data_IF_409383528634
#
_entry.id   IF_409383528634
#
_cell.length_a   1.000
_cell.length_b   1.000
_cell.length_c   1.000
_cell.angle_alpha   90.00
_cell.angle_beta   90.00
_cell.angle_gamma   90.00
#
_symmetry.space_group_name_H-M   'P 1'
#
loop_
_entity.id
_entity.type
_entity.pdbx_description
1 polymer ?
2 water ?
#
# COMPACT_ATOMS: atom_id res chain seq x y z
N UNK A 2 -0.60 -9.84 -11.00
CA UNK A 2 0.53 -10.50 -11.67
C UNK A 2 0.75 -11.84 -10.99
N UNK A 3 1.28 -12.80 -11.73
CA UNK A 3 1.55 -14.15 -11.24
C UNK A 3 2.68 -14.11 -10.22
N UNK A 4 3.85 -13.61 -10.61
CA UNK A 4 5.07 -13.84 -9.79
C UNK A 4 5.26 -12.67 -8.82
N UNK A 5 5.18 -11.44 -9.34
CA UNK A 5 5.58 -10.23 -8.57
C UNK A 5 4.40 -9.25 -8.50
N UNK A 6 3.85 -9.06 -7.31
CA UNK A 6 2.94 -7.95 -6.99
C UNK A 6 3.74 -6.92 -6.20
N UNK A 7 4.43 -6.02 -6.91
CA UNK A 7 5.56 -5.22 -6.39
C UNK A 7 5.09 -4.27 -5.26
N UNK A 8 3.87 -3.77 -5.28
CA UNK A 8 3.42 -2.87 -4.20
C UNK A 8 3.16 -3.73 -2.95
N UNK A 9 2.55 -4.88 -3.10
CA UNK A 9 2.31 -5.76 -1.92
C UNK A 9 3.67 -6.23 -1.38
N UNK A 10 4.57 -6.65 -2.24
CA UNK A 10 5.93 -7.07 -1.81
C UNK A 10 6.63 -5.92 -1.10
N UNK A 11 6.58 -4.70 -1.66
CA UNK A 11 7.16 -3.51 -0.99
C UNK A 11 6.54 -3.31 0.42
N UNK A 12 5.23 -3.45 0.59
CA UNK A 12 4.58 -3.32 1.93
C UNK A 12 5.22 -4.34 2.88
N UNK A 13 5.50 -5.56 2.38
CA UNK A 13 6.00 -6.66 3.21
C UNK A 13 7.47 -6.41 3.58
N UNK A 14 8.31 -6.12 2.62
CA UNK A 14 9.77 -6.01 2.92
C UNK A 14 10.01 -4.63 3.56
N UNK A 15 9.18 -3.63 3.24
CA UNK A 15 9.23 -2.32 3.93
C UNK A 15 8.96 -2.43 5.42
N UNK A 16 7.90 -3.13 5.79
CA UNK A 16 7.57 -3.49 7.21
C UNK A 16 8.76 -4.21 7.85
N UNK A 17 9.32 -5.22 7.20
CA UNK A 17 10.52 -5.93 7.71
C UNK A 17 11.66 -4.96 7.99
N UNK A 18 11.95 -4.04 7.06
CA UNK A 18 13.02 -3.08 7.30
C UNK A 18 12.69 -2.26 8.55
N UNK A 19 11.41 -1.92 8.77
CA UNK A 19 10.98 -1.03 9.86
C UNK A 19 10.66 -1.78 11.17
N UNK A 20 10.71 -3.11 11.19
CA UNK A 20 10.13 -3.89 12.31
C UNK A 20 10.95 -5.17 12.47
N UNK A 21 11.87 -5.18 13.44
CA UNK A 21 12.77 -6.34 13.66
C UNK A 21 11.97 -7.64 13.87
N UNK A 22 10.94 -7.60 14.69
CA UNK A 22 10.13 -8.80 15.06
C UNK A 22 9.40 -9.28 13.80
N UNK A 23 8.82 -8.37 13.01
CA UNK A 23 8.14 -8.83 11.78
C UNK A 23 9.16 -9.45 10.83
N UNK A 24 10.31 -8.79 10.69
CA UNK A 24 11.41 -9.29 9.82
C UNK A 24 11.72 -10.71 10.20
N UNK A 25 11.77 -11.03 11.49
CA UNK A 25 12.21 -12.37 11.96
C UNK A 25 11.10 -13.40 11.71
N UNK A 26 9.84 -13.03 11.90
CA UNK A 26 8.66 -13.90 11.64
C UNK A 26 8.64 -14.21 10.15
N UNK A 27 8.94 -13.20 9.32
CA UNK A 27 8.90 -13.29 7.85
C UNK A 27 10.03 -14.19 7.39
N UNK A 28 11.21 -14.09 7.97
CA UNK A 28 12.33 -14.97 7.56
C UNK A 28 12.02 -16.43 7.91
N UNK A 29 11.45 -16.63 9.09
CA UNK A 29 11.18 -18.01 9.59
C UNK A 29 10.04 -18.63 8.78
N UNK A 30 9.02 -17.85 8.46
CA UNK A 30 7.74 -18.38 7.96
C UNK A 30 7.12 -17.37 7.01
N UNK A 31 7.73 -17.14 5.82
CA UNK A 31 7.37 -16.01 4.98
C UNK A 31 5.90 -15.97 4.54
N UNK A 32 5.39 -17.08 4.00
CA UNK A 32 4.03 -17.08 3.42
C UNK A 32 3.04 -16.75 4.53
N UNK A 33 3.21 -17.32 5.72
CA UNK A 33 2.28 -17.13 6.86
C UNK A 33 2.45 -15.73 7.43
N UNK A 34 3.68 -15.22 7.56
CA UNK A 34 3.93 -13.85 8.06
C UNK A 34 3.23 -12.83 7.15
N UNK A 35 3.40 -12.98 5.84
CA UNK A 35 2.74 -12.08 4.87
C UNK A 35 1.19 -12.21 4.91
N UNK A 36 0.65 -13.43 5.00
CA UNK A 36 -0.82 -13.67 5.12
C UNK A 36 -1.38 -12.93 6.35
N UNK A 37 -0.61 -12.90 7.43
CA UNK A 37 -0.96 -12.20 8.70
C UNK A 37 -1.19 -10.71 8.50
N UNK A 38 -0.57 -10.12 7.48
CA UNK A 38 -0.73 -8.66 7.22
C UNK A 38 -1.50 -8.48 5.90
N UNK A 39 -2.18 -9.55 5.46
CA UNK A 39 -3.12 -9.51 4.31
C UNK A 39 -2.39 -9.52 2.98
N UNK A 40 -1.17 -10.07 2.91
CA UNK A 40 -0.47 -10.23 1.61
C UNK A 40 -0.32 -11.70 1.27
N UNK A 41 -0.52 -12.02 -0.01
CA UNK A 41 -0.22 -13.35 -0.57
C UNK A 41 1.08 -13.24 -1.36
N UNK A 42 2.07 -13.98 -0.92
CA UNK A 42 3.32 -14.08 -1.69
C UNK A 42 3.25 -15.29 -2.63
N UNK A 43 3.61 -15.10 -3.90
CA UNK A 43 3.89 -16.20 -4.83
C UNK A 43 5.10 -17.00 -4.33
N UNK A 44 5.29 -18.21 -4.86
CA UNK A 44 6.48 -19.03 -4.54
C UNK A 44 7.72 -18.22 -4.96
N UNK A 45 7.67 -17.50 -6.08
CA UNK A 45 8.80 -16.61 -6.48
C UNK A 45 9.11 -15.61 -5.36
N UNK A 46 8.09 -14.90 -4.90
CA UNK A 46 8.29 -13.88 -3.83
C UNK A 46 8.75 -14.54 -2.53
N UNK A 47 8.31 -15.76 -2.22
CA UNK A 47 8.76 -16.46 -1.00
C UNK A 47 10.29 -16.72 -1.10
N UNK A 48 10.79 -17.22 -2.23
CA UNK A 48 12.24 -17.48 -2.33
C UNK A 48 13.00 -16.17 -2.27
N UNK A 49 12.46 -15.11 -2.87
CA UNK A 49 13.07 -13.77 -2.85
C UNK A 49 13.19 -13.25 -1.40
N UNK A 50 12.12 -13.29 -0.64
CA UNK A 50 12.07 -12.81 0.78
C UNK A 50 13.07 -13.63 1.60
N UNK A 51 13.22 -14.94 1.33
CA UNK A 51 14.17 -15.79 2.10
C UNK A 51 15.62 -15.34 1.84
N UNK A 52 15.90 -14.62 0.76
CA UNK A 52 17.25 -14.16 0.38
C UNK A 52 17.60 -12.84 1.09
N UNK A 53 16.72 -12.32 1.97
CA UNK A 53 17.06 -11.19 2.88
C UNK A 53 17.69 -11.76 4.16
N UNK A 54 18.97 -11.49 4.31
CA UNK A 54 19.75 -11.87 5.51
C UNK A 54 19.31 -10.98 6.67
N UNK A 55 18.83 -11.58 7.76
CA UNK A 55 18.29 -10.84 8.91
C UNK A 55 19.36 -9.90 9.49
N UNK A 56 20.62 -10.34 9.66
CA UNK A 56 21.68 -9.49 10.25
C UNK A 56 21.90 -8.26 9.35
N UNK A 57 21.91 -8.47 8.04
CA UNK A 57 22.15 -7.39 7.06
C UNK A 57 20.98 -6.43 7.09
N UNK A 58 19.77 -6.94 7.25
CA UNK A 58 18.59 -6.06 7.30
C UNK A 58 18.60 -5.25 8.59
N UNK A 59 18.92 -5.89 9.70
CA UNK A 59 19.06 -5.16 10.99
C UNK A 59 20.11 -4.05 10.81
N UNK A 60 21.26 -4.34 10.20
CA UNK A 60 22.31 -3.31 10.00
C UNK A 60 21.73 -2.11 9.24
N UNK A 61 20.97 -2.37 8.18
CA UNK A 61 20.38 -1.33 7.31
C UNK A 61 19.27 -0.57 8.05
N UNK A 62 18.48 -1.26 8.87
CA UNK A 62 17.24 -0.69 9.44
C UNK A 62 17.37 -0.21 10.89
N UNK A 63 18.49 -0.39 11.59
CA UNK A 63 18.52 -0.18 13.06
C UNK A 63 18.21 1.29 13.35
N UNK A 64 18.73 2.21 12.56
CA UNK A 64 18.59 3.66 12.83
C UNK A 64 17.14 4.06 12.55
N UNK A 65 16.57 3.62 11.43
CA UNK A 65 15.20 4.08 11.06
C UNK A 65 14.20 3.43 12.03
N UNK A 66 14.43 2.17 12.41
CA UNK A 66 13.56 1.49 13.42
C UNK A 66 13.49 2.38 14.67
N UNK A 67 14.64 2.82 15.20
CA UNK A 67 14.70 3.62 16.45
C UNK A 67 13.91 4.90 16.25
N UNK A 68 14.18 5.61 15.16
CA UNK A 68 13.62 6.96 14.92
C UNK A 68 12.10 6.88 14.72
N UNK A 69 11.63 5.90 13.97
CA UNK A 69 10.18 5.79 13.71
C UNK A 69 9.51 5.31 14.99
N UNK A 70 10.14 4.43 15.75
CA UNK A 70 9.56 3.89 17.00
C UNK A 70 9.23 5.03 17.96
N UNK A 71 10.18 5.92 18.22
CA UNK A 71 10.00 7.04 19.19
C UNK A 71 8.86 7.96 18.71
N UNK A 72 8.76 8.20 17.40
CA UNK A 72 7.75 9.10 16.79
C UNK A 72 6.34 8.49 16.87
N UNK A 73 6.23 7.18 16.70
CA UNK A 73 4.95 6.47 16.60
C UNK A 73 4.23 6.52 17.94
N UNK A 74 4.91 6.43 19.08
CA UNK A 74 4.16 6.13 20.35
C UNK A 74 3.06 7.17 20.58
N UNK A 75 3.41 8.47 20.59
CA UNK A 75 2.45 9.56 20.88
C UNK A 75 2.09 10.36 19.63
N UNK A 76 2.09 9.72 18.47
CA UNK A 76 1.73 10.38 17.19
C UNK A 76 0.25 10.84 17.25
N UNK A 77 -0.07 12.00 16.67
CA UNK A 77 -1.43 12.63 16.67
C UNK A 77 -2.11 12.44 15.30
N UNK A 78 -3.37 12.90 15.16
CA UNK A 78 -4.04 13.17 13.85
C UNK A 78 -3.85 14.65 13.50
N UNK A 79 -3.96 15.02 12.21
CA UNK A 79 -3.55 16.34 11.64
C UNK A 79 -4.71 17.35 11.78
N UNK B 2 -2.08 10.25 10.15
CA UNK B 2 -1.35 10.56 11.37
C UNK B 2 -0.41 11.70 11.01
N UNK B 3 0.02 12.44 12.01
CA UNK B 3 0.90 13.60 11.84
C UNK B 3 2.29 13.11 11.43
N UNK B 4 2.97 12.33 12.26
CA UNK B 4 4.41 12.06 12.03
C UNK B 4 4.60 10.80 11.18
N UNK B 5 3.86 9.72 11.47
CA UNK B 5 4.14 8.37 10.88
C UNK B 5 2.88 7.81 10.24
N UNK B 6 2.86 7.71 8.92
CA UNK B 6 1.87 6.92 8.15
C UNK B 6 2.58 5.63 7.75
N UNK B 7 2.54 4.64 8.63
CA UNK B 7 3.50 3.49 8.57
C UNK B 7 3.27 2.67 7.29
N UNK B 8 2.06 2.60 6.73
CA UNK B 8 1.87 1.80 5.48
C UNK B 8 2.49 2.58 4.31
N UNK B 9 2.31 3.89 4.25
CA UNK B 9 2.95 4.70 3.16
C UNK B 9 4.48 4.67 3.33
N UNK B 10 5.00 4.80 4.55
CA UNK B 10 6.45 4.73 4.79
C UNK B 10 6.97 3.36 4.34
N UNK B 11 6.32 2.26 4.76
CA UNK B 11 6.67 0.90 4.31
C UNK B 11 6.72 0.80 2.77
N UNK B 12 5.72 1.31 2.04
CA UNK B 12 5.74 1.36 0.57
C UNK B 12 7.02 2.04 0.09
N UNK B 13 7.42 3.16 0.70
CA UNK B 13 8.61 3.93 0.24
C UNK B 13 9.89 3.15 0.55
N UNK B 14 10.08 2.70 1.78
CA UNK B 14 11.40 2.11 2.18
C UNK B 14 11.44 0.69 1.60
N UNK B 15 10.30 0.04 1.41
CA UNK B 15 10.24 -1.29 0.77
C UNK B 15 10.68 -1.20 -0.69
N UNK B 16 10.17 -0.22 -1.41
CA UNK B 16 10.63 0.07 -2.79
C UNK B 16 12.14 0.33 -2.79
N UNK B 17 12.65 1.17 -1.90
CA UNK B 17 14.12 1.36 -1.75
C UNK B 17 14.86 0.05 -1.56
N UNK B 18 14.38 -0.83 -0.68
CA UNK B 18 15.06 -2.11 -0.52
C UNK B 18 15.05 -2.86 -1.87
N UNK B 19 13.95 -2.76 -2.62
CA UNK B 19 13.77 -3.52 -3.89
C UNK B 19 14.37 -2.84 -5.11
N UNK B 20 14.87 -1.61 -4.99
CA UNK B 20 15.15 -0.78 -6.20
C UNK B 20 16.30 0.17 -5.91
N UNK B 21 17.51 -0.19 -6.34
CA UNK B 21 18.75 0.57 -6.02
C UNK B 21 18.65 2.02 -6.52
N UNK B 22 18.08 2.23 -7.70
CA UNK B 22 17.97 3.59 -8.31
C UNK B 22 17.00 4.41 -7.46
N UNK B 23 15.85 3.83 -7.08
CA UNK B 23 14.91 4.56 -6.21
C UNK B 23 15.57 4.86 -4.87
N UNK B 24 16.21 3.88 -4.25
CA UNK B 24 16.88 4.08 -2.94
C UNK B 24 17.77 5.32 -3.00
N UNK B 25 18.53 5.45 -4.07
CA UNK B 25 19.55 6.52 -4.28
C UNK B 25 18.85 7.87 -4.45
N UNK B 26 17.78 7.92 -5.24
CA UNK B 26 16.96 9.14 -5.46
C UNK B 26 16.38 9.58 -4.11
N UNK B 27 15.85 8.62 -3.35
CA UNK B 27 15.20 8.83 -2.04
C UNK B 27 16.23 9.34 -1.07
N UNK B 28 17.43 8.76 -1.04
CA UNK B 28 18.50 9.24 -0.12
C UNK B 28 18.88 10.68 -0.48
N UNK B 29 19.00 10.98 -1.77
CA UNK B 29 19.43 12.35 -2.22
C UNK B 29 18.34 13.37 -1.91
N UNK B 30 17.08 13.04 -2.11
CA UNK B 30 15.98 14.03 -2.18
C UNK B 30 14.71 13.34 -1.69
N UNK B 31 14.59 13.02 -0.38
CA UNK B 31 13.53 12.11 0.06
C UNK B 31 12.09 12.63 -0.18
N UNK B 32 11.76 13.88 0.21
CA UNK B 32 10.36 14.39 0.09
C UNK B 32 9.98 14.32 -1.40
N UNK B 33 10.83 14.78 -2.29
CA UNK B 33 10.57 14.78 -3.75
C UNK B 33 10.47 13.33 -4.26
N UNK B 34 11.36 12.41 -3.86
CA UNK B 34 11.31 11.02 -4.38
C UNK B 34 9.97 10.36 -3.97
N UNK B 35 9.59 10.53 -2.72
CA UNK B 35 8.36 9.91 -2.18
C UNK B 35 7.15 10.56 -2.89
N UNK B 36 7.16 11.88 -3.12
CA UNK B 36 6.05 12.58 -3.85
C UNK B 36 5.90 12.01 -5.26
N UNK B 37 7.00 11.66 -5.90
CA UNK B 37 6.99 11.08 -7.25
C UNK B 37 6.27 9.74 -7.29
N UNK B 38 6.13 9.03 -6.18
CA UNK B 38 5.38 7.74 -6.14
C UNK B 38 4.12 7.93 -5.30
N UNK B 39 3.73 9.18 -5.05
CA UNK B 39 2.42 9.54 -4.50
C UNK B 39 2.37 9.48 -2.97
N UNK B 40 3.50 9.58 -2.29
CA UNK B 40 3.61 9.56 -0.82
C UNK B 40 4.09 10.92 -0.33
N UNK B 41 3.44 11.43 0.73
CA UNK B 41 3.90 12.62 1.48
C UNK B 41 4.62 12.16 2.75
N UNK B 42 5.91 12.41 2.84
CA UNK B 42 6.67 12.18 4.10
C UNK B 42 6.58 13.44 4.99
N UNK B 43 6.29 13.23 6.26
CA UNK B 43 6.40 14.24 7.31
C UNK B 43 7.88 14.54 7.51
N UNK B 44 8.18 15.62 8.21
CA UNK B 44 9.58 15.99 8.46
C UNK B 44 10.19 14.87 9.32
N UNK B 45 9.40 14.26 10.21
CA UNK B 45 9.85 13.07 11.00
C UNK B 45 10.28 11.95 10.05
N UNK B 46 9.41 11.62 9.11
CA UNK B 46 9.71 10.53 8.13
C UNK B 46 10.89 10.88 7.25
N UNK B 47 11.09 12.16 6.92
CA UNK B 47 12.22 12.54 6.02
C UNK B 47 13.53 12.28 6.78
N UNK B 48 13.60 12.71 8.02
CA UNK B 48 14.81 12.47 8.82
C UNK B 48 15.03 10.98 9.04
N UNK B 49 13.97 10.20 9.30
CA UNK B 49 14.13 8.74 9.45
C UNK B 49 14.67 8.11 8.15
N UNK B 50 14.12 8.46 7.01
CA UNK B 50 14.58 7.90 5.69
C UNK B 50 16.05 8.27 5.46
N UNK B 51 16.48 9.47 5.85
CA UNK B 51 17.89 9.88 5.62
C UNK B 51 18.83 9.03 6.49
N UNK B 52 18.33 8.36 7.54
CA UNK B 52 19.15 7.50 8.44
C UNK B 52 19.31 6.10 7.83
N UNK B 53 18.85 5.88 6.61
CA UNK B 53 19.16 4.64 5.86
C UNK B 53 20.42 4.86 5.04
N UNK B 54 21.48 4.16 5.43
CA UNK B 54 22.80 4.16 4.74
C UNK B 54 22.68 3.35 3.46
N UNK B 55 22.99 3.96 2.33
CA UNK B 55 22.77 3.34 1.00
C UNK B 55 23.58 2.04 0.90
N UNK B 56 24.85 2.04 1.29
CA UNK B 56 25.69 0.81 1.17
C UNK B 56 25.07 -0.32 1.98
N UNK B 57 24.56 -0.02 3.18
CA UNK B 57 23.98 -1.04 4.07
C UNK B 57 22.68 -1.53 3.47
N UNK B 58 21.90 -0.64 2.86
CA UNK B 58 20.64 -1.07 2.21
C UNK B 58 21.00 -1.96 1.01
N UNK B 59 22.00 -1.56 0.24
CA UNK B 59 22.44 -2.38 -0.93
C UNK B 59 22.87 -3.78 -0.42
N UNK B 60 23.59 -3.85 0.70
CA UNK B 60 24.09 -5.14 1.23
C UNK B 60 22.91 -6.03 1.59
N UNK B 61 21.87 -5.44 2.18
CA UNK B 61 20.64 -6.17 2.59
C UNK B 61 19.83 -6.58 1.36
N UNK B 62 19.76 -5.70 0.34
CA UNK B 62 18.80 -5.81 -0.77
C UNK B 62 19.36 -6.49 -2.03
N UNK B 63 20.67 -6.67 -2.18
CA UNK B 63 21.26 -7.01 -3.51
C UNK B 63 20.69 -8.36 -3.98
N UNK B 64 20.51 -9.33 -3.10
CA UNK B 64 20.00 -10.67 -3.47
C UNK B 64 18.53 -10.56 -3.92
N UNK B 65 17.68 -9.90 -3.15
CA UNK B 65 16.24 -9.88 -3.50
C UNK B 65 16.06 -9.00 -4.75
N UNK B 66 16.83 -7.91 -4.88
CA UNK B 66 16.78 -7.08 -6.10
C UNK B 66 17.01 -7.98 -7.33
N UNK B 67 18.09 -8.76 -7.33
CA UNK B 67 18.40 -9.68 -8.47
C UNK B 67 17.24 -10.63 -8.71
N UNK B 68 16.76 -11.29 -7.66
CA UNK B 68 15.73 -12.35 -7.83
C UNK B 68 14.41 -11.74 -8.31
N UNK B 69 13.99 -10.58 -7.82
CA UNK B 69 12.66 -10.02 -8.20
C UNK B 69 12.77 -9.43 -9.63
N UNK B 70 13.90 -8.82 -9.95
CA UNK B 70 14.15 -8.25 -11.28
C UNK B 70 13.98 -9.32 -12.35
N UNK B 71 14.63 -10.48 -12.20
CA UNK B 71 14.56 -11.56 -13.25
C UNK B 71 13.10 -12.02 -13.38
N UNK B 72 12.36 -12.08 -12.29
CA UNK B 72 10.94 -12.53 -12.30
C UNK B 72 10.02 -11.50 -12.95
N UNK B 73 10.30 -10.20 -12.77
CA UNK B 73 9.39 -9.11 -13.16
C UNK B 73 9.30 -9.02 -14.68
N UNK B 74 10.38 -9.25 -15.40
CA UNK B 74 10.43 -8.83 -16.85
C UNK B 74 9.28 -9.51 -17.60
N UNK B 75 9.18 -10.84 -17.55
CA UNK B 75 8.19 -11.62 -18.35
C UNK B 75 7.05 -12.12 -17.46
N UNK B 76 6.76 -11.44 -16.36
CA UNK B 76 5.66 -11.83 -15.45
C UNK B 76 4.32 -11.76 -16.24
N UNK B 77 3.37 -12.64 -15.92
CA UNK B 77 2.04 -12.84 -16.55
C UNK B 77 0.91 -12.32 -15.64
N UNK B 78 -0.35 -12.39 -16.09
CA UNK B 78 -1.58 -12.15 -15.27
C UNK B 78 -2.12 -13.46 -14.69
N UNK C 4 1.12 10.95 -13.20
CA UNK C 4 0.00 11.87 -12.84
C UNK C 4 -1.09 11.06 -12.15
N UNK C 5 -1.49 9.92 -12.73
CA UNK C 5 -2.48 8.99 -12.10
C UNK C 5 -1.74 7.76 -11.56
N UNK C 6 -1.50 7.74 -10.26
CA UNK C 6 -0.96 6.58 -9.53
C UNK C 6 -2.10 5.68 -9.04
N UNK C 7 -2.39 4.63 -9.80
CA UNK C 7 -3.51 3.69 -9.54
C UNK C 7 -3.48 3.25 -8.07
N UNK C 8 -2.33 2.85 -7.54
CA UNK C 8 -2.27 2.16 -6.22
C UNK C 8 -2.53 3.18 -5.11
N UNK C 9 -1.94 4.36 -5.25
CA UNK C 9 -2.03 5.39 -4.20
C UNK C 9 -3.49 5.88 -4.20
N UNK C 10 -4.05 6.06 -5.37
CA UNK C 10 -5.43 6.57 -5.50
C UNK C 10 -6.41 5.52 -4.96
N UNK C 11 -6.10 4.23 -5.15
CA UNK C 11 -6.96 3.12 -4.67
C UNK C 11 -7.00 3.22 -3.15
N UNK C 12 -5.84 3.40 -2.50
CA UNK C 12 -5.79 3.44 -1.01
C UNK C 12 -6.74 4.54 -0.55
N UNK C 13 -6.73 5.69 -1.24
CA UNK C 13 -7.51 6.90 -0.85
C UNK C 13 -9.01 6.63 -1.10
N UNK C 14 -9.39 6.30 -2.33
CA UNK C 14 -10.83 6.17 -2.69
C UNK C 14 -11.38 4.91 -2.02
N UNK C 15 -10.57 3.86 -1.87
CA UNK C 15 -10.98 2.65 -1.16
C UNK C 15 -11.30 2.95 0.30
N UNK C 16 -10.48 3.78 0.96
CA UNK C 16 -10.77 4.21 2.36
C UNK C 16 -12.06 5.03 2.40
N UNK C 17 -12.30 5.91 1.42
CA UNK C 17 -13.56 6.69 1.32
C UNK C 17 -14.77 5.73 1.23
N UNK C 18 -14.69 4.73 0.37
CA UNK C 18 -15.78 3.72 0.20
C UNK C 18 -16.05 3.07 1.56
N UNK C 19 -15.00 2.75 2.33
CA UNK C 19 -15.09 1.96 3.60
C UNK C 19 -15.42 2.85 4.80
N UNK C 20 -15.29 4.18 4.68
CA UNK C 20 -15.27 5.14 5.82
C UNK C 20 -15.98 6.44 5.44
N UNK C 21 -17.25 6.58 5.87
CA UNK C 21 -18.14 7.76 5.63
C UNK C 21 -17.41 9.05 5.99
N UNK C 22 -16.76 9.10 7.14
CA UNK C 22 -16.14 10.33 7.69
C UNK C 22 -14.90 10.71 6.87
N UNK C 23 -14.04 9.74 6.53
CA UNK C 23 -12.92 9.99 5.59
C UNK C 23 -13.51 10.45 4.25
N UNK C 24 -14.54 9.77 3.75
CA UNK C 24 -15.23 10.11 2.47
C UNK C 24 -15.60 11.60 2.48
N UNK C 25 -16.11 12.08 3.63
CA UNK C 25 -16.55 13.49 3.86
C UNK C 25 -15.36 14.44 3.80
N UNK C 26 -14.33 14.16 4.61
CA UNK C 26 -13.04 14.92 4.64
C UNK C 26 -12.49 15.02 3.21
N UNK C 27 -12.48 13.89 2.52
CA UNK C 27 -11.89 13.78 1.17
C UNK C 27 -12.67 14.70 0.22
N UNK C 28 -13.99 14.72 0.30
CA UNK C 28 -14.82 15.63 -0.54
C UNK C 28 -14.52 17.10 -0.18
N UNK C 29 -14.49 17.47 1.11
CA UNK C 29 -14.24 18.86 1.59
C UNK C 29 -12.91 19.38 1.03
N UNK C 30 -11.86 18.55 1.08
CA UNK C 30 -10.49 18.96 0.68
C UNK C 30 -9.66 17.71 0.35
N UNK C 31 -9.68 17.23 -0.91
CA UNK C 31 -9.06 15.94 -1.22
C UNK C 31 -7.57 15.93 -0.86
N UNK C 32 -6.84 17.02 -1.15
CA UNK C 32 -5.38 17.12 -0.94
C UNK C 32 -5.04 16.92 0.52
N UNK C 33 -5.73 17.64 1.41
CA UNK C 33 -5.54 17.60 2.88
C UNK C 33 -5.97 16.23 3.40
N UNK C 34 -7.10 15.69 2.93
CA UNK C 34 -7.60 14.36 3.36
C UNK C 34 -6.54 13.29 3.08
N UNK C 35 -6.03 13.28 1.85
CA UNK C 35 -5.01 12.31 1.38
C UNK C 35 -3.68 12.53 2.12
N UNK C 36 -3.24 13.76 2.29
CA UNK C 36 -1.96 14.04 2.99
C UNK C 36 -2.04 13.53 4.43
N UNK C 37 -3.22 13.59 5.02
CA UNK C 37 -3.42 13.13 6.41
C UNK C 37 -3.18 11.65 6.56
N UNK C 38 -3.22 10.86 5.47
CA UNK C 38 -2.91 9.40 5.52
C UNK C 38 -1.62 9.13 4.74
N UNK C 39 -0.84 10.18 4.44
CA UNK C 39 0.53 10.06 3.88
C UNK C 39 0.52 10.01 2.35
N UNK C 40 -0.60 10.31 1.70
CA UNK C 40 -0.72 10.21 0.21
C UNK C 40 -0.59 11.61 -0.38
N UNK C 41 0.22 11.74 -1.40
CA UNK C 41 0.32 12.97 -2.23
C UNK C 41 -0.49 12.76 -3.50
N UNK C 42 -1.53 13.57 -3.69
CA UNK C 42 -2.38 13.52 -4.91
C UNK C 42 -1.90 14.59 -5.88
N UNK C 43 -1.73 14.22 -7.13
CA UNK C 43 -1.52 15.20 -8.24
C UNK C 43 -2.81 15.97 -8.49
N UNK C 44 -2.70 17.03 -9.30
CA UNK C 44 -3.81 17.88 -9.75
C UNK C 44 -4.87 17.02 -10.42
N UNK C 45 -4.47 16.14 -11.33
CA UNK C 45 -5.36 15.16 -12.03
C UNK C 45 -6.06 14.27 -11.00
N UNK C 46 -5.32 13.70 -10.06
CA UNK C 46 -5.92 12.85 -9.00
C UNK C 46 -6.92 13.67 -8.18
N UNK C 47 -6.61 14.93 -7.88
CA UNK C 47 -7.51 15.79 -7.06
C UNK C 47 -8.85 15.96 -7.80
N UNK C 48 -8.81 16.31 -9.09
CA UNK C 48 -9.99 16.48 -9.96
C UNK C 48 -10.76 15.18 -10.10
N UNK C 49 -10.07 14.05 -10.22
CA UNK C 49 -10.70 12.72 -10.24
C UNK C 49 -11.45 12.50 -8.93
N UNK C 50 -10.80 12.72 -7.78
CA UNK C 50 -11.43 12.47 -6.46
C UNK C 50 -12.65 13.38 -6.29
N UNK C 51 -12.57 14.61 -6.75
CA UNK C 51 -13.68 15.60 -6.67
C UNK C 51 -14.90 15.11 -7.46
N UNK C 52 -14.72 14.31 -8.49
CA UNK C 52 -15.82 13.78 -9.34
C UNK C 52 -16.50 12.56 -8.68
N UNK C 53 -16.18 12.26 -7.41
CA UNK C 53 -16.90 11.20 -6.62
C UNK C 53 -18.12 11.83 -5.96
N UNK C 54 -19.33 11.42 -6.34
CA UNK C 54 -20.59 11.89 -5.69
C UNK C 54 -20.76 11.18 -4.33
N UNK C 55 -20.86 11.94 -3.24
CA UNK C 55 -20.98 11.42 -1.84
C UNK C 55 -22.18 10.48 -1.76
N UNK C 56 -23.28 10.84 -2.41
CA UNK C 56 -24.56 10.09 -2.32
C UNK C 56 -24.36 8.72 -2.97
N UNK C 57 -23.86 8.68 -4.19
CA UNK C 57 -23.64 7.41 -4.91
C UNK C 57 -22.59 6.58 -4.15
N UNK C 58 -21.59 7.24 -3.57
CA UNK C 58 -20.51 6.49 -2.85
C UNK C 58 -21.11 5.85 -1.61
N UNK C 59 -21.88 6.63 -0.84
CA UNK C 59 -22.61 6.12 0.34
C UNK C 59 -23.51 4.97 -0.11
N UNK C 60 -24.23 5.14 -1.21
CA UNK C 60 -25.16 4.11 -1.72
C UNK C 60 -24.36 2.81 -1.98
N UNK C 61 -23.14 2.94 -2.53
CA UNK C 61 -22.24 1.82 -2.87
C UNK C 61 -21.59 1.27 -1.59
N UNK C 62 -21.31 2.14 -0.61
CA UNK C 62 -20.54 1.77 0.59
C UNK C 62 -21.39 1.27 1.74
N UNK C 63 -22.69 1.61 1.79
CA UNK C 63 -23.52 1.42 3.00
C UNK C 63 -23.40 -0.03 3.50
N UNK C 64 -23.58 -1.01 2.62
CA UNK C 64 -23.57 -2.43 3.02
C UNK C 64 -22.19 -2.78 3.59
N UNK C 65 -21.10 -2.52 2.86
CA UNK C 65 -19.73 -2.98 3.30
C UNK C 65 -19.31 -2.23 4.58
N UNK C 66 -19.72 -0.97 4.76
CA UNK C 66 -19.43 -0.16 5.97
C UNK C 66 -20.09 -0.82 7.19
N UNK C 67 -21.29 -1.39 7.03
CA UNK C 67 -21.96 -2.20 8.08
C UNK C 67 -21.09 -3.40 8.48
N UNK C 68 -20.73 -4.26 7.52
CA UNK C 68 -19.89 -5.48 7.74
C UNK C 68 -18.56 -5.11 8.42
N UNK C 69 -18.22 -3.83 8.45
CA UNK C 69 -16.97 -3.26 9.01
C UNK C 69 -17.33 -2.35 10.20
N UNK D 4 -9.26 -11.08 10.85
CA UNK D 4 -10.47 -10.22 10.64
C UNK D 4 -10.11 -9.13 9.62
N UNK D 5 -10.25 -7.84 9.95
CA UNK D 5 -10.42 -6.75 8.94
C UNK D 5 -9.17 -5.87 8.86
N UNK D 6 -8.42 -6.00 7.78
CA UNK D 6 -7.22 -5.18 7.51
C UNK D 6 -7.63 -3.98 6.66
N UNK D 7 -7.93 -2.84 7.30
CA UNK D 7 -8.48 -1.61 6.67
C UNK D 7 -7.68 -1.27 5.41
N UNK D 8 -6.35 -1.28 5.49
CA UNK D 8 -5.45 -0.84 4.39
C UNK D 8 -5.52 -1.82 3.23
N UNK D 9 -5.45 -3.12 3.53
CA UNK D 9 -5.35 -4.14 2.46
C UNK D 9 -6.70 -4.13 1.74
N UNK D 10 -7.77 -4.05 2.51
CA UNK D 10 -9.16 -4.02 1.97
C UNK D 10 -9.35 -2.76 1.14
N UNK D 11 -8.84 -1.62 1.60
CA UNK D 11 -8.96 -0.35 0.86
C UNK D 11 -8.34 -0.51 -0.53
N UNK D 12 -7.15 -1.11 -0.63
CA UNK D 12 -6.44 -1.35 -1.91
C UNK D 12 -7.34 -2.10 -2.88
N UNK D 13 -8.04 -3.12 -2.38
CA UNK D 13 -8.87 -4.04 -3.21
C UNK D 13 -10.11 -3.27 -3.66
N UNK D 14 -10.87 -2.72 -2.72
CA UNK D 14 -12.20 -2.14 -3.09
C UNK D 14 -11.96 -0.81 -3.78
N UNK D 15 -10.89 -0.09 -3.41
CA UNK D 15 -10.47 1.13 -4.12
C UNK D 15 -10.17 0.83 -5.58
N UNK D 16 -9.53 -0.31 -5.86
CA UNK D 16 -9.20 -0.67 -7.27
C UNK D 16 -10.51 -0.97 -7.99
N UNK D 17 -11.40 -1.70 -7.35
CA UNK D 17 -12.75 -2.04 -7.86
C UNK D 17 -13.48 -0.74 -8.25
N UNK D 18 -13.44 0.25 -7.39
CA UNK D 18 -14.11 1.54 -7.66
C UNK D 18 -13.49 2.18 -8.90
N UNK D 19 -12.18 2.01 -9.11
CA UNK D 19 -11.44 2.72 -10.18
C UNK D 19 -11.44 1.94 -11.50
N UNK D 20 -11.85 0.66 -11.52
CA UNK D 20 -11.55 -0.26 -12.65
C UNK D 20 -12.67 -1.29 -12.74
N UNK D 21 -13.51 -1.15 -13.78
CA UNK D 21 -14.79 -1.90 -13.94
C UNK D 21 -14.50 -3.40 -14.04
N UNK D 22 -13.46 -3.77 -14.80
CA UNK D 22 -13.09 -5.19 -15.05
C UNK D 22 -12.52 -5.80 -13.76
N UNK D 23 -11.75 -5.08 -12.98
CA UNK D 23 -11.32 -5.62 -11.67
C UNK D 23 -12.55 -5.82 -10.78
N UNK D 24 -13.43 -4.82 -10.72
CA UNK D 24 -14.69 -4.89 -9.94
C UNK D 24 -15.44 -6.20 -10.28
N UNK D 25 -15.52 -6.56 -11.56
CA UNK D 25 -16.25 -7.75 -12.03
C UNK D 25 -15.56 -9.00 -11.51
N UNK D 26 -14.24 -9.11 -11.68
CA UNK D 26 -13.45 -10.26 -11.16
C UNK D 26 -13.70 -10.39 -9.66
N UNK D 27 -13.58 -9.28 -8.96
CA UNK D 27 -13.73 -9.25 -7.49
C UNK D 27 -15.10 -9.81 -7.10
N UNK D 28 -16.15 -9.47 -7.84
CA UNK D 28 -17.52 -9.96 -7.53
C UNK D 28 -17.62 -11.46 -7.84
N UNK D 29 -17.15 -11.91 -9.01
CA UNK D 29 -17.13 -13.36 -9.37
C UNK D 29 -16.45 -14.15 -8.25
N UNK D 30 -15.21 -13.78 -7.89
CA UNK D 30 -14.37 -14.56 -6.93
C UNK D 30 -13.45 -13.61 -6.16
N UNK D 31 -13.89 -13.06 -5.00
CA UNK D 31 -13.11 -12.05 -4.31
C UNK D 31 -11.72 -12.57 -3.86
N UNK D 32 -11.64 -13.81 -3.39
CA UNK D 32 -10.37 -14.40 -2.89
C UNK D 32 -9.40 -14.48 -4.07
N UNK D 33 -9.82 -15.02 -5.22
CA UNK D 33 -8.99 -15.15 -6.45
C UNK D 33 -8.60 -13.76 -6.98
N UNK D 34 -9.57 -12.85 -7.09
CA UNK D 34 -9.34 -11.47 -7.57
C UNK D 34 -8.27 -10.79 -6.72
N UNK D 35 -8.41 -10.85 -5.40
CA UNK D 35 -7.46 -10.22 -4.45
C UNK D 35 -6.08 -10.88 -4.58
N UNK D 36 -6.02 -12.21 -4.64
CA UNK D 36 -4.74 -12.94 -4.75
C UNK D 36 -3.98 -12.51 -6.00
N UNK D 37 -4.70 -12.29 -7.08
CA UNK D 37 -4.11 -11.83 -8.34
C UNK D 37 -3.47 -10.49 -8.20
N UNK D 38 -3.73 -9.71 -7.15
CA UNK D 38 -2.98 -8.43 -6.94
C UNK D 38 -2.13 -8.55 -5.67
N UNK D 39 -1.96 -9.79 -5.14
CA UNK D 39 -1.07 -10.06 -3.97
C UNK D 39 -1.73 -9.82 -2.61
N UNK D 40 -3.06 -9.66 -2.53
CA UNK D 40 -3.79 -9.41 -1.26
C UNK D 40 -4.40 -10.73 -0.79
N UNK D 41 -4.20 -11.08 0.47
CA UNK D 41 -4.94 -12.17 1.16
C UNK D 41 -6.10 -11.56 1.92
N UNK D 42 -7.32 -11.92 1.53
CA UNK D 42 -8.59 -11.53 2.20
C UNK D 42 -8.96 -12.62 3.20
N UNK D 43 -9.22 -12.22 4.45
CA UNK D 43 -9.79 -13.11 5.49
C UNK D 43 -11.20 -13.53 5.07
N UNK D 44 -11.80 -14.45 5.80
CA UNK D 44 -13.19 -14.90 5.59
C UNK D 44 -14.12 -13.68 5.70
N UNK D 45 -13.94 -12.89 6.77
CA UNK D 45 -14.70 -11.64 7.06
C UNK D 45 -14.61 -10.68 5.87
N UNK D 46 -13.38 -10.47 5.39
CA UNK D 46 -13.10 -9.55 4.26
C UNK D 46 -13.78 -10.06 2.99
N UNK D 47 -13.74 -11.36 2.71
CA UNK D 47 -14.42 -11.92 1.51
C UNK D 47 -15.92 -11.59 1.62
N UNK D 48 -16.51 -11.76 2.80
CA UNK D 48 -17.95 -11.51 3.05
C UNK D 48 -18.27 -10.04 2.93
N UNK D 49 -17.38 -9.18 3.39
CA UNK D 49 -17.51 -7.72 3.28
C UNK D 49 -17.51 -7.32 1.79
N UNK D 50 -16.58 -7.84 1.00
CA UNK D 50 -16.41 -7.43 -0.43
C UNK D 50 -17.65 -7.86 -1.23
N UNK D 51 -18.18 -9.04 -0.93
CA UNK D 51 -19.34 -9.66 -1.62
C UNK D 51 -20.56 -8.75 -1.45
N UNK D 52 -20.63 -8.07 -0.30
CA UNK D 52 -21.72 -7.13 0.04
C UNK D 52 -21.61 -5.84 -0.79
N UNK D 53 -20.65 -5.73 -1.72
CA UNK D 53 -20.59 -4.57 -2.66
C UNK D 53 -21.47 -4.90 -3.86
N UNK D 54 -22.39 -3.99 -4.21
CA UNK D 54 -23.32 -4.12 -5.36
C UNK D 54 -22.63 -3.55 -6.61
N UNK D 55 -22.35 -4.40 -7.60
CA UNK D 55 -21.68 -4.03 -8.87
C UNK D 55 -22.30 -2.76 -9.46
N UNK D 56 -23.64 -2.72 -9.53
CA UNK D 56 -24.42 -1.62 -10.17
C UNK D 56 -24.19 -0.32 -9.39
N UNK D 57 -24.37 -0.35 -8.06
CA UNK D 57 -24.12 0.81 -7.17
C UNK D 57 -22.64 1.23 -7.26
N UNK D 58 -21.71 0.26 -7.26
CA UNK D 58 -20.28 0.62 -7.35
C UNK D 58 -20.02 1.31 -8.71
N UNK D 59 -20.57 0.75 -9.80
CA UNK D 59 -20.39 1.34 -11.15
C UNK D 59 -20.96 2.76 -11.13
N UNK D 60 -22.15 2.94 -10.55
CA UNK D 60 -22.78 4.28 -10.44
C UNK D 60 -21.83 5.21 -9.68
N UNK D 61 -21.27 4.76 -8.55
CA UNK D 61 -20.32 5.58 -7.75
C UNK D 61 -19.05 5.85 -8.55
N UNK D 62 -18.62 4.88 -9.36
CA UNK D 62 -17.32 4.91 -10.06
C UNK D 62 -17.37 5.56 -11.44
N UNK D 63 -18.52 5.59 -12.13
CA UNK D 63 -18.58 6.01 -13.55
C UNK D 63 -17.76 7.29 -13.73
N UNK D 64 -18.06 8.31 -12.91
CA UNK D 64 -17.51 9.68 -13.01
C UNK D 64 -15.99 9.65 -12.88
N UNK D 65 -15.45 8.90 -11.90
CA UNK D 65 -13.97 8.88 -11.66
C UNK D 65 -13.27 8.04 -12.75
N UNK D 66 -13.87 6.90 -13.15
CA UNK D 66 -13.29 5.93 -14.12
C UNK D 66 -13.04 6.62 -15.47
N UNK D 67 -13.97 7.47 -15.90
CA UNK D 67 -13.89 8.19 -17.21
C UNK D 67 -12.76 9.23 -17.14
N UNK D 68 -12.64 9.97 -16.04
CA UNK D 68 -11.55 10.98 -15.83
C UNK D 68 -10.18 10.29 -15.83
N UNK D 69 -10.13 8.98 -15.60
CA UNK D 69 -8.90 8.18 -15.36
C UNK D 69 -8.73 7.14 -16.48
#
# INVERSE_FOLDING_TARGET
MSTKVNQERLASVVGRALLDKDFAAQLHQDPEAAAKGIGVHLSATEVGAVKSIDTAKLTSAGSAIRDKIGVAAIFDTQQQQARMD
MSTKVNQERLASVVGRALLDKDFAAQLHQDPEAAAKGIGVHLSATEVGAVKSIDTAKLTSAGSAIRDKIGVAAIFDTQQQQARMD
MSTKVNQERLASVVGRALLDKDFAAQLHQDPEAAAKGIGVHLSATEVGAVKSIDTAKLTSAGSAIRDKIGVAAIFDTQQQQARMD
MSTKVNQERLASVVGRALLDKDFAAQLHQDPEAAAKGIGVHLSATEVGAVKSIDTAKLTSAGSAIRDKIGVAAIFDTQQQQARMD
#
